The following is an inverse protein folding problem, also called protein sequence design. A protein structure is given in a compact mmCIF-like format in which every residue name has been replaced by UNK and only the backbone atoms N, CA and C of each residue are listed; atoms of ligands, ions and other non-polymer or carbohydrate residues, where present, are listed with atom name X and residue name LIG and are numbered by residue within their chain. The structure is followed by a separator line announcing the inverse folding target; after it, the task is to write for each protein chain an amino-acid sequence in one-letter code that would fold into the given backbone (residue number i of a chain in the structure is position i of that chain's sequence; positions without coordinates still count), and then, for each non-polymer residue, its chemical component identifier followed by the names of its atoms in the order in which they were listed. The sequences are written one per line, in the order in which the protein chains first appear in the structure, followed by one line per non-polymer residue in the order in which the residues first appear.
data_IF_542456471025
#
_entry.id   IF_542456471025
#
_cell.length_a   1.000
_cell.length_b   1.000
_cell.length_c   1.000
_cell.angle_alpha   90.00
_cell.angle_beta   90.00
_cell.angle_gamma   90.00
#
_symmetry.space_group_name_H-M   'P 1'
#
loop_
_entity.id
_entity.type
_entity.pdbx_description
1 polymer ?
#
# COMPACT_ATOMS: atom_id res chain seq x y z
N UNK A 1 -34.84 36.95 -2.13
CA UNK A 1 -33.49 36.98 -2.54
C UNK A 1 -32.31 35.65 -1.77
N UNK A 2 -32.58 35.10 -0.83
CA UNK A 2 -32.20 33.94 -0.15
C UNK A 2 -32.28 32.79 -0.80
N UNK A 3 -33.57 32.47 -1.30
CA UNK A 3 -33.70 30.89 -1.72
C UNK A 3 -33.27 31.21 -3.54
N UNK A 4 -33.32 31.90 -4.48
CA UNK A 4 -32.18 32.00 -5.86
C UNK A 4 -31.06 31.36 -5.33
N UNK A 5 -30.22 31.66 -4.33
CA UNK A 5 -28.68 31.08 -4.04
C UNK A 5 -28.69 30.09 -3.69
N UNK A 6 -29.43 29.61 -3.16
CA UNK A 6 -30.10 27.83 -2.65
C UNK A 6 -29.71 27.57 -3.75
N UNK A 7 -30.78 27.33 -4.29
CA UNK A 7 -30.92 27.00 -5.84
C UNK A 7 -29.96 26.83 -7.24
N UNK A 8 -28.99 27.70 -7.16
CA UNK A 8 -28.55 28.01 -7.83
C UNK A 8 -26.73 26.60 -7.46
N UNK A 9 -26.52 27.16 -6.31
CA UNK A 9 -25.84 25.89 -5.36
C UNK A 9 -26.02 24.61 -5.74
N UNK A 10 -27.76 24.68 -5.83
CA UNK A 10 -27.43 23.20 -5.72
C UNK A 10 -27.48 22.01 -7.05
N UNK A 11 -27.69 23.26 -7.99
CA UNK A 11 -27.59 22.61 -9.59
C UNK A 11 -26.23 22.85 -9.77
N UNK A 12 -25.33 23.17 -9.37
CA UNK A 12 -24.15 23.43 -9.66
C UNK A 12 -23.33 22.20 -8.68
N UNK A 13 -23.89 21.69 -7.56
CA UNK A 13 -23.35 20.49 -7.26
C UNK A 13 -23.77 19.28 -7.65
N UNK A 14 -24.70 19.47 -8.36
CA UNK A 14 -25.83 18.24 -9.46
C UNK A 14 -24.70 18.03 -9.79
N UNK A 15 -24.20 19.24 -11.32
CA UNK A 15 -23.45 19.00 -12.12
C UNK A 15 -22.21 18.58 -12.30
N UNK A 16 -21.12 18.93 -11.02
CA UNK A 16 -20.08 18.56 -10.38
C UNK A 16 -20.41 17.18 -9.59
N UNK A 17 -21.25 16.52 -9.21
CA UNK A 17 -21.60 15.10 -8.99
C UNK A 17 -21.46 14.40 -10.18
N UNK A 18 -22.10 14.99 -10.72
CA UNK A 18 -22.60 14.36 -12.14
C UNK A 18 -21.43 13.98 -12.95
N UNK A 19 -20.67 15.28 -13.03
CA UNK A 19 -19.16 15.08 -13.93
C UNK A 19 -18.27 14.08 -13.80
N UNK A 20 -18.27 14.10 -11.93
CA UNK A 20 -17.04 13.38 -11.05
C UNK A 20 -17.72 11.99 -11.30
N UNK A 21 -19.26 11.42 -11.27
CA UNK A 21 -19.58 10.29 -11.54
C UNK A 21 -19.14 9.58 -12.71
N UNK A 22 -19.46 10.23 -14.11
CA UNK A 22 -19.50 10.03 -15.34
C UNK A 22 -17.39 9.83 -15.62
N UNK A 23 -17.06 10.03 -14.84
CA UNK A 23 -15.33 9.97 -14.90
C UNK A 23 -14.91 9.26 -14.07
N UNK A 24 -15.86 8.53 -13.23
CA UNK A 24 -15.51 7.81 -12.12
C UNK A 24 -15.94 5.89 -12.61
N UNK A 25 -16.91 6.26 -13.54
CA UNK A 25 -17.66 5.28 -14.24
C UNK A 25 -17.01 5.02 -15.92
N UNK A 26 -16.10 5.79 -16.09
CA UNK A 26 -15.51 6.14 -17.27
C UNK A 26 -15.22 4.76 -18.04
N UNK A 27 -15.67 3.77 -19.13
CA UNK A 27 -14.86 2.59 -19.33
C UNK A 27 -13.55 2.84 -19.67
N UNK A 28 -13.12 4.28 -20.45
CA UNK A 28 -11.80 4.43 -20.51
C UNK A 28 -10.20 4.37 -19.90
N UNK A 29 -10.96 4.81 -18.31
CA UNK A 29 -10.17 4.88 -17.35
C UNK A 29 -9.59 3.97 -16.98
N UNK A 30 -10.13 2.62 -17.36
CA UNK A 30 -9.86 1.32 -16.86
C UNK A 30 -8.97 0.41 -17.49
N UNK A 31 -9.20 0.74 -19.24
CA UNK A 31 -8.32 -0.06 -20.41
C UNK A 31 -6.98 0.14 -20.11
N UNK A 32 -6.09 1.12 -19.15
CA UNK A 32 -4.31 1.01 -19.00
C UNK A 32 -4.60 0.21 -17.86
N UNK A 33 -5.06 0.90 -16.42
CA UNK A 33 -4.69 0.48 -14.92
C UNK A 33 -5.13 -1.70 -14.75
N UNK A 34 -5.68 -1.64 -15.33
CA UNK A 34 -6.25 -3.05 -15.50
C UNK A 34 -5.12 -3.79 -16.31
N UNK A 35 -4.96 -3.83 -17.60
CA UNK A 35 -4.08 -4.52 -18.46
C UNK A 35 -2.58 -4.27 -17.54
N UNK A 36 -1.92 -3.31 -17.19
CA UNK A 36 -0.65 -2.94 -16.04
C UNK A 36 -0.81 -3.80 -15.06
N UNK A 37 -1.88 -3.88 -14.12
CA UNK A 37 -1.92 -5.04 -12.73
C UNK A 37 -1.71 -6.52 -13.44
N UNK A 38 -2.38 -6.75 -14.49
CA UNK A 38 -2.34 -8.38 -14.87
C UNK A 38 -0.96 -8.42 -15.25
N UNK A 39 -0.11 -7.38 -15.87
CA UNK A 39 0.96 -8.23 -16.84
C UNK A 39 2.18 -7.98 -15.46
N UNK A 40 1.95 -7.22 -14.08
CA UNK A 40 2.50 -6.86 -13.08
C UNK A 40 2.22 -8.42 -12.31
N UNK A 41 1.22 -8.89 -12.08
CA UNK A 41 1.18 -10.69 -11.68
C UNK A 41 1.86 -11.37 -12.66
N UNK A 42 1.36 -11.35 -14.20
CA UNK A 42 2.24 -12.19 -15.15
C UNK A 42 3.70 -12.10 -14.85
N UNK A 43 4.62 -11.01 -14.90
CA UNK A 43 5.85 -11.58 -14.31
C UNK A 43 5.82 -11.58 -13.00
N UNK A 44 5.45 -11.52 -12.13
CA UNK A 44 5.87 -11.97 -10.63
C UNK A 44 5.24 -14.24 -10.38
N UNK A 45 4.32 -14.33 -11.01
CA UNK A 45 4.21 -15.35 -11.42
C UNK A 45 5.29 -15.92 -12.06
N UNK A 46 6.01 -15.76 -13.41
CA UNK A 46 6.49 -16.28 -14.40
C UNK A 46 7.94 -16.33 -13.32
N UNK A 47 8.54 -15.06 -12.75
CA UNK A 47 9.67 -15.29 -11.79
C UNK A 47 9.52 -16.08 -10.72
N UNK A 48 8.41 -16.58 -10.33
CA UNK A 48 7.76 -17.74 -9.10
C UNK A 48 8.39 -19.18 -9.99
N UNK A 49 8.07 -19.69 -11.40
CA UNK A 49 8.20 -20.70 -12.00
C UNK A 49 9.15 -20.98 -12.27
N UNK A 50 10.07 -19.66 -13.25
CA UNK A 50 11.55 -20.15 -13.68
C UNK A 50 12.26 -19.90 -12.79
N UNK A 51 12.11 -19.35 -11.30
CA UNK A 51 13.24 -19.37 -10.48
C UNK A 51 14.61 -20.07 -9.89
N UNK A 52 14.22 -21.44 -10.87
CA UNK A 52 15.23 -22.25 -10.94
C UNK A 52 15.41 -22.87 -12.33
N UNK A 53 14.38 -22.22 -13.26
CA UNK A 53 14.63 -22.68 -14.91
C UNK A 53 13.31 -23.40 -15.23
N UNK A 54 12.99 -24.32 -15.85
CA UNK A 54 11.90 -24.91 -16.50
C UNK A 54 12.04 -26.22 -16.17
N UNK A 55 13.06 -26.55 -15.37
CA UNK A 55 12.82 -27.98 -14.56
C UNK A 55 11.49 -27.98 -13.65
N UNK A 56 11.17 -27.47 -12.79
CA UNK A 56 10.08 -27.02 -11.81
C UNK A 56 8.42 -27.11 -12.37
N UNK A 57 8.39 -26.26 -13.50
CA UNK A 57 7.09 -26.24 -14.82
C UNK A 57 6.98 -28.05 -15.06
N UNK A 58 8.04 -28.50 -16.05
CA UNK A 58 7.79 -29.23 -16.10
C UNK A 58 7.63 -30.72 -15.32
N UNK A 59 8.41 -30.61 -14.28
CA UNK A 59 8.15 -31.70 -12.79
C UNK A 59 6.64 -31.55 -12.57
N UNK A 60 6.21 -29.93 -12.42
CA UNK A 60 4.52 -30.14 -12.12
C UNK A 60 3.53 -30.73 -13.24
N UNK A 61 4.18 -30.47 -14.64
CA UNK A 61 2.90 -30.62 -15.58
C UNK A 61 3.27 -32.41 -15.45
N UNK A 62 3.98 -33.33 -15.65
CA UNK A 62 4.44 -34.45 -15.55
C UNK A 62 3.59 -35.57 -13.75
N UNK A 63 4.39 -34.14 -13.25
CA UNK A 63 3.82 -35.32 -12.07
C UNK A 63 2.60 -34.62 -11.26
N UNK A 64 1.92 -33.66 -11.44
CA UNK A 64 0.65 -33.46 -10.77
C UNK A 64 0.55 -33.19 -9.18
N UNK A 65 2.05 -33.34 -8.72
CA UNK A 65 1.81 -33.30 -7.17
C UNK A 65 2.32 -31.71 -6.86
N UNK A 66 1.64 -31.15 -5.43
CA UNK A 66 1.57 -29.81 -5.21
C UNK A 66 3.12 -29.95 -4.27
N UNK A 67 3.36 -31.32 -3.81
CA UNK A 67 4.76 -31.14 -3.51
C UNK A 67 6.19 -30.33 -3.93
N UNK A 68 5.91 -30.50 -5.35
CA UNK A 68 6.92 -29.95 -6.19
C UNK A 68 6.65 -28.64 -5.77
N UNK A 69 5.49 -27.89 -5.97
CA UNK A 69 5.92 -26.30 -5.52
C UNK A 69 6.18 -25.99 -4.08
N UNK A 70 6.53 -27.11 -3.25
CA UNK A 70 6.64 -26.71 -1.81
C UNK A 70 8.49 -26.83 -1.88
N UNK A 71 9.02 -27.53 -2.91
CA UNK A 71 10.46 -27.90 -3.16
C UNK A 71 10.95 -26.63 -3.88
N UNK A 72 9.91 -26.16 -5.02
CA UNK A 72 10.28 -24.84 -6.16
C UNK A 72 10.46 -23.91 -4.92
N UNK A 73 9.43 -23.35 -4.14
CA UNK A 73 9.23 -22.66 -3.01
C UNK A 73 10.14 -22.13 -1.82
N UNK A 74 10.93 -22.93 -1.34
CA UNK A 74 12.11 -23.39 -0.92
C UNK A 74 13.47 -22.68 -1.48
N UNK A 75 13.77 -23.01 -2.42
CA UNK A 75 15.01 -22.83 -3.04
C UNK A 75 14.89 -21.48 -3.47
N UNK A 76 13.37 -20.76 -3.82
CA UNK A 76 13.32 -19.53 -4.76
C UNK A 76 14.08 -18.56 -3.85
N UNK A 77 14.05 -17.52 -4.80
CA UNK A 77 15.18 -16.38 -5.08
C UNK A 77 14.20 -15.28 -3.94
N UNK A 78 15.10 -14.53 -3.10
CA UNK A 78 14.09 -13.84 -1.82
C UNK A 78 13.24 -12.92 -2.13
N UNK A 79 12.99 -12.48 -3.78
CA UNK A 79 12.10 -11.22 -4.56
C UNK A 79 10.27 -12.41 -4.85
N UNK A 80 10.77 -13.34 -4.91
CA UNK A 80 9.18 -14.20 -5.16
C UNK A 80 8.90 -14.58 -3.85
N UNK A 81 9.63 -14.21 -2.39
CA UNK A 81 8.51 -14.12 -1.04
C UNK A 81 7.78 -12.96 -1.39
N UNK A 82 8.55 -11.61 -1.51
CA UNK A 82 8.26 -10.30 -1.55
C UNK A 82 6.84 -10.67 -2.41
N UNK A 83 7.01 -11.30 -3.70
CA UNK A 83 6.11 -11.38 -5.04
C UNK A 83 4.76 -11.47 -3.54
N UNK A 84 5.07 -12.79 -3.05
CA UNK A 84 4.21 -13.60 -2.82
C UNK A 84 2.81 -12.65 -1.81
N UNK A 85 4.01 -11.83 -1.06
CA UNK A 85 3.65 -11.39 0.02
C UNK A 85 2.41 -10.00 -0.46
N UNK A 86 3.19 -9.69 -1.87
CA UNK A 86 2.72 -8.71 -2.56
C UNK A 86 1.00 -8.92 -2.68
N UNK A 87 1.42 -10.26 -3.71
CA UNK A 87 0.23 -10.51 -4.39
C UNK A 87 -1.11 -11.02 -3.15
N UNK A 88 -0.63 -11.73 -1.64
CA UNK A 88 -1.71 -12.02 -0.81
C UNK A 88 -2.06 -10.67 -0.28
N UNK A 89 -1.26 -9.32 0.01
CA UNK A 89 -2.17 -7.74 0.15
C UNK A 89 -3.21 -7.03 -0.70
N UNK A 90 -2.94 -7.70 -2.29
CA UNK A 90 -3.70 -7.29 -3.41
C UNK A 90 -5.13 -8.24 -3.51
N UNK A 91 -4.94 -9.31 -3.13
CA UNK A 91 -6.43 -10.28 -2.97
C UNK A 91 -6.83 -9.94 -1.96
N UNK A 92 -5.98 -9.57 -0.74
CA UNK A 92 -6.80 -8.69 0.62
C UNK A 92 -7.66 -7.48 -0.02
N UNK A 93 -6.67 -6.59 -0.76
CA UNK A 93 -7.77 -5.32 -1.07
C UNK A 93 -8.41 -5.18 -2.34
N UNK A 94 -8.47 -6.06 -3.01
CA UNK A 94 -9.38 -6.15 -4.17
C UNK A 94 -10.72 -7.06 -3.36
N UNK A 95 -10.34 -8.11 -2.56
CA UNK A 95 -11.54 -8.70 -1.96
C UNK A 95 -12.31 -7.04 -1.03
N UNK A 96 -11.85 -7.06 -0.28
CA UNK A 96 -12.72 -5.91 0.64
C UNK A 96 -13.15 -4.94 -0.13
N UNK A 97 -12.66 -4.45 -1.49
CA UNK A 97 -13.36 -3.20 -2.21
C UNK A 97 -14.06 -3.40 -3.09
N UNK A 98 -14.00 -4.83 -3.64
CA UNK A 98 -15.21 -6.03 -4.42
C UNK A 98 -16.27 -5.72 -3.28
N UNK A 99 -16.05 -6.25 -2.09
CA UNK A 99 -17.35 -6.29 -1.21
C UNK A 99 -18.35 -4.84 -0.87
N UNK A 100 -17.18 -4.09 -0.64
CA UNK A 100 -17.72 -2.16 -0.20
C UNK A 100 -17.92 -1.67 -1.72
N UNK A 101 -17.89 -2.55 -2.95
CA UNK A 101 -18.43 -2.04 -4.25
C UNK A 101 -17.75 -0.81 -4.50
N UNK A 102 -16.70 -0.65 -4.15
CA UNK A 102 -15.62 0.59 -4.21
C UNK A 102 -14.17 0.69 -4.88
N UNK A 103 -14.76 -0.44 -6.07
CA UNK A 103 -13.89 -0.87 -7.47
C UNK A 103 -13.19 0.09 -8.29
N UNK A 104 -12.50 1.31 -7.66
CA UNK A 104 -12.21 1.85 -9.22
C UNK A 104 -11.41 1.73 -9.59
N UNK A 105 -10.97 2.43 -11.22
CA UNK A 105 -9.91 2.15 -11.82
C UNK A 105 -8.28 2.17 -10.93
N UNK A 106 -8.08 3.47 -10.15
CA UNK A 106 -7.49 4.18 -9.40
C UNK A 106 -6.85 2.56 -8.61
N UNK A 107 -7.75 1.68 -8.29
CA UNK A 107 -7.25 0.47 -7.01
C UNK A 107 -6.45 -0.21 -8.17
N UNK A 108 -6.81 -0.79 -9.62
CA UNK A 108 -5.63 -1.69 -10.06
C UNK A 108 -4.47 -0.98 -10.34
N UNK A 109 -4.02 0.40 -10.44
CA UNK A 109 -2.79 1.26 -10.82
C UNK A 109 -2.37 1.32 -9.30
N UNK A 110 -2.61 1.25 -8.77
CA UNK A 110 -2.14 1.08 -7.07
C UNK A 110 -1.63 -0.32 -6.66
N UNK A 111 -2.26 -1.60 -7.32
CA UNK A 111 -2.00 -2.82 -6.97
C UNK A 111 -0.36 -3.18 -8.22
N UNK A 112 -0.88 -2.67 -9.41
CA UNK A 112 0.43 -2.35 -10.23
C UNK A 112 1.75 -2.29 -9.52
N UNK A 113 1.87 -0.61 -9.16
CA UNK A 113 2.92 0.27 -8.61
C UNK A 113 3.11 -0.86 -7.57
N UNK A 114 2.44 -1.41 -6.68
CA UNK A 114 3.09 -1.73 -5.66
C UNK A 114 3.57 -3.23 -5.38
N UNK A 115 3.00 -3.94 -6.89
CA UNK A 115 4.06 -5.27 -7.20
C UNK A 115 4.96 -5.02 -7.16
N UNK A 116 5.47 -3.80 -8.48
CA UNK A 116 6.84 -3.03 -8.92
C UNK A 116 7.83 -2.72 -7.46
N UNK A 117 7.10 -1.97 -6.69
CA UNK A 117 8.32 -1.65 -5.50
C UNK A 117 8.41 -2.68 -4.85
N UNK A 118 7.39 -3.55 -4.41
CA UNK A 118 8.22 -4.61 -3.47
C UNK A 118 9.02 -5.40 -3.83
N UNK A 119 8.98 -5.66 -5.20
CA UNK A 119 9.67 -6.27 -6.09
C UNK A 119 11.19 -5.64 -6.33
N UNK A 120 11.05 -4.84 -6.13
CA UNK A 120 12.64 -3.95 -6.23
C UNK A 120 13.06 -3.80 -4.65
N UNK A 121 12.12 -3.68 -3.87
CA UNK A 121 12.61 -2.96 -2.57
C UNK A 121 13.28 -4.94 -1.61
N UNK A 122 12.42 -5.51 -2.02
CA UNK A 122 13.04 -6.96 -1.65
C UNK A 122 14.22 -7.57 -2.51
N UNK A 123 14.69 -7.00 -3.50
CA UNK A 123 15.50 -7.23 -3.80
C UNK A 123 16.83 -6.49 -3.94
N UNK A 124 16.42 -5.14 -3.46
CA UNK A 124 17.46 -4.50 -3.18
C UNK A 124 17.72 -4.66 -0.88
N UNK A 125 17.08 -5.52 -0.70
CA UNK A 125 16.85 -5.82 1.26
C UNK A 125 17.82 -6.84 0.64
N UNK A 126 17.51 -8.10 -0.28
CA UNK A 126 18.97 -8.66 -0.20
C UNK A 126 19.91 -8.35 -0.70
N UNK A 127 20.71 -7.79 -0.92
CA UNK A 127 21.53 -7.35 -1.56
C UNK A 127 21.75 -6.81 0.03
N UNK A 128 21.65 -6.14 0.28
CA UNK A 128 21.54 -5.55 1.66
C UNK A 128 21.93 -6.29 2.99
N UNK A 129 21.15 -7.27 3.16
CA UNK A 129 21.31 -8.56 3.86
C UNK A 129 22.49 -9.36 3.72
N UNK A 130 23.06 -9.29 2.56
CA UNK A 130 24.41 -10.02 2.51
C UNK A 130 25.60 -8.87 2.67
N UNK A 131 25.57 -7.65 2.02
CA UNK A 131 26.64 -6.64 2.31
C UNK A 131 27.06 -6.55 4.39
N UNK A 132 26.19 -7.06 5.00
CA UNK A 132 26.78 -7.01 6.55
C UNK A 132 27.16 -8.25 7.47
N UNK A 133 28.69 -8.14 7.27
CA UNK A 133 28.82 -9.08 8.05
C UNK A 133 28.49 -9.65 9.47
N UNK A 134 27.69 -9.25 9.86
CA UNK A 134 26.89 -9.92 11.13
C UNK A 134 26.43 -11.06 10.86
N UNK A 135 25.34 -11.19 9.47
CA UNK A 135 24.77 -12.17 8.87
C UNK A 135 25.13 -12.71 7.52
N UNK A 136 26.11 -12.56 7.24
CA UNK A 136 27.43 -13.65 6.34
C UNK A 136 27.40 -14.70 6.30
N UNK A 137 27.18 -15.49 8.25
CA UNK A 137 27.05 -16.76 8.58
C UNK A 137 25.60 -17.57 8.06
N UNK A 138 24.64 -16.26 7.46
CA UNK A 138 23.69 -17.26 6.74
C UNK A 138 23.61 -17.18 5.57
N UNK A 139 24.10 -18.26 4.45
CA UNK A 139 24.94 -18.60 3.30
C UNK A 139 23.35 -18.17 2.25
N UNK A 140 23.81 -17.67 1.13
CA UNK A 140 23.22 -17.30 -0.22
C UNK A 140 21.30 -17.99 -0.56
N UNK A 141 21.62 -19.36 0.22
CA UNK A 141 20.31 -20.00 -0.18
C UNK A 141 19.41 -19.99 1.38
N UNK A 142 18.95 -18.78 0.90
CA UNK A 142 17.78 -19.17 1.98
C UNK A 142 17.77 -19.01 3.40
N UNK A 143 17.87 -18.48 4.24
CA UNK A 143 17.46 -18.28 5.73
C UNK A 143 16.21 -17.90 5.53
N UNK A 144 15.91 -19.25 6.55
CA UNK A 144 14.22 -18.87 6.91
C UNK A 144 13.85 -17.44 6.71
N UNK A 145 14.71 -16.68 8.03
CA UNK A 145 14.76 -15.63 8.03
C UNK A 145 14.69 -14.45 7.06
N UNK A 146 15.51 -14.40 6.69
CA UNK A 146 15.39 -13.76 5.04
C UNK A 146 14.00 -13.55 4.45
N UNK A 147 14.00 -14.74 4.10
CA UNK A 147 12.81 -15.16 2.98
C UNK A 147 11.41 -15.00 3.60
N UNK A 148 11.12 -15.29 5.36
CA UNK A 148 9.84 -14.71 5.64
C UNK A 148 9.92 -13.17 5.97
N UNK A 149 11.30 -12.26 6.27
CA UNK A 149 11.17 -11.05 6.17
C UNK A 149 11.48 -10.40 4.90
N UNK A 150 11.68 -10.94 4.19
CA UNK A 150 11.05 -10.99 2.26
C UNK A 150 9.67 -10.85 2.06
N UNK A 151 8.86 -11.69 2.71
CA UNK A 151 7.15 -11.59 2.68
C UNK A 151 6.59 -10.69 3.57
N UNK A 152 6.70 -10.76 4.94
CA UNK A 152 6.57 -9.42 5.49
C UNK A 152 6.21 -7.98 4.73
N UNK A 153 7.75 -7.94 4.34
CA UNK A 153 8.42 -6.40 3.65
C UNK A 153 7.64 -6.87 2.39
N UNK A 154 6.47 -7.44 1.65
CA UNK A 154 5.39 -7.41 0.13
C UNK A 154 4.17 -7.42 1.06
N UNK A 155 3.66 -7.63 2.28
CA UNK A 155 3.08 -7.64 3.01
C UNK A 155 2.90 -6.21 3.40
N UNK A 156 3.51 -5.34 4.25
CA UNK A 156 3.99 -4.55 4.16
C UNK A 156 5.56 -3.38 3.54
N UNK A 157 4.98 -2.38 2.61
CA UNK A 157 5.88 -2.02 2.21
C UNK A 157 7.06 -0.80 3.16
N UNK A 158 6.23 -0.92 4.30
CA UNK A 158 6.45 0.25 5.35
C UNK A 158 7.48 -0.96 6.40
N UNK A 159 7.43 -1.81 6.16
CA UNK A 159 8.20 -2.58 7.15
C UNK A 159 9.59 -2.80 6.98
N UNK A 160 9.41 -2.92 5.51
CA UNK A 160 10.60 -3.34 4.79
C UNK A 160 11.40 -2.01 4.82
N UNK A 161 10.89 -0.83 4.64
CA UNK A 161 11.64 0.70 4.68
C UNK A 161 12.31 0.35 6.12
N UNK A 162 11.65 0.35 6.84
CA UNK A 162 11.80 0.26 8.40
C UNK A 162 13.23 -0.58 8.31
N UNK A 163 13.07 -1.71 7.79
CA UNK A 163 14.22 -2.87 7.83
C UNK A 163 15.53 -1.82 7.17
N UNK A 164 15.30 -1.65 6.58
CA UNK A 164 16.53 -1.03 5.35
C UNK A 164 17.17 0.00 6.12
N UNK A 165 16.09 0.77 6.67
CA UNK A 165 16.68 1.94 7.78
C UNK A 165 17.48 1.10 9.36
N UNK A 166 17.07 0.21 9.77
CA UNK A 166 17.70 -0.02 10.68
C UNK A 166 18.92 -0.93 10.25
N UNK A 167 19.13 -1.34 9.37
CA UNK A 167 20.25 -2.04 8.90
C UNK A 167 21.37 -0.76 8.51
N UNK A 168 20.65 0.34 7.69
CA UNK A 168 21.59 1.38 7.66
C UNK A 168 22.15 1.91 8.75
N UNK A 169 21.37 2.38 9.42
CA UNK A 169 21.64 2.63 11.06
C UNK A 169 22.78 1.55 11.58
N UNK A 170 22.92 0.84 11.43
CA UNK A 170 23.83 -0.49 11.67
C UNK A 170 25.08 -0.45 11.42
N UNK A 171 24.80 -0.49 10.06
CA UNK A 171 26.00 -0.12 8.98
C UNK A 171 26.59 1.08 9.49
N UNK A 172 25.79 1.99 8.74
CA UNK A 172 26.85 3.89 9.51
C UNK A 172 26.37 4.59 10.13
N UNK A 173 26.10 4.03 11.56
CA UNK A 173 25.96 5.00 12.62
C UNK A 173 24.88 5.78 12.48
N UNK A 174 24.69 6.65 13.29
CA UNK A 174 23.85 7.66 14.29
C UNK A 174 23.71 8.80 13.23
N UNK A 175 23.99 9.24 12.00
CA UNK A 175 24.19 9.53 11.00
C UNK A 175 22.56 9.90 9.76
N UNK A 176 21.96 8.89 10.34
CA UNK A 176 20.35 8.83 9.55
C UNK A 176 19.45 9.92 9.77
N UNK A 177 19.13 10.81 8.55
CA UNK A 177 18.11 11.64 8.79
C UNK A 177 16.89 11.64 9.68
N UNK A 178 16.56 12.53 10.33
CA UNK A 178 15.84 12.11 11.66
C UNK A 178 14.33 12.04 10.55
N UNK A 179 14.03 11.13 9.96
CA UNK A 179 12.61 11.41 10.29
C UNK A 179 12.08 12.65 10.45
N UNK A 180 10.81 13.07 10.02
CA UNK A 180 10.68 14.08 10.07
C UNK A 180 9.16 13.69 10.32
N UNK A 181 9.14 14.09 12.29
CA UNK A 181 7.90 13.02 12.82
C UNK A 181 6.87 14.26 12.54
N UNK A 182 6.21 13.94 11.33
CA UNK A 182 4.69 14.33 11.03
C UNK A 182 3.98 13.40 12.33
N UNK A 183 3.00 14.01 12.50
CA UNK A 183 2.02 13.50 13.84
C UNK A 183 0.90 12.43 12.73
N UNK A 184 1.53 11.25 13.23
CA UNK A 184 0.50 10.21 12.33
C UNK A 184 -0.93 10.11 12.53
N UNK A 185 -1.52 10.31 11.49
CA UNK A 185 -3.09 9.92 11.12
C UNK A 185 -3.65 9.22 12.42
N UNK A 186 -3.12 7.71 12.72
CA UNK A 186 -3.55 7.12 14.02
C UNK A 186 -3.82 7.56 15.14
N UNK A 187 -3.43 9.30 15.65
CA UNK A 187 -3.20 9.48 16.65
C UNK A 187 -5.24 10.10 16.90
N UNK A 188 -5.65 10.09 15.34
CA UNK A 188 -7.11 10.75 15.73
C UNK A 188 -7.91 9.61 16.62
N UNK A 189 -8.66 9.90 17.29
CA UNK A 189 -9.65 8.79 18.21
C UNK A 189 -10.56 8.51 16.62
N UNK A 190 -10.91 6.97 17.09
CA UNK A 190 -11.87 6.89 16.08
C UNK A 190 -11.71 6.16 14.34
N UNK A 191 -10.51 6.76 14.05
CA UNK A 191 -9.92 7.01 12.52
C UNK A 191 -9.40 5.17 12.37
N UNK A 192 -10.04 4.45 11.77
CA UNK A 192 -9.50 2.88 11.49
C UNK A 192 -8.52 2.84 10.59
N UNK A 193 -7.90 1.86 10.07
CA UNK A 193 -7.02 1.93 9.36
C UNK A 193 -7.22 2.00 7.63
N UNK A 194 -8.40 1.70 7.58
CA UNK A 194 -8.95 1.33 6.14
C UNK A 194 -9.59 3.51 6.17
N UNK A 195 -9.87 4.04 7.27
CA UNK A 195 -10.21 5.33 6.82
C UNK A 195 -8.77 6.33 6.54
N UNK A 196 -7.57 5.84 7.45
CA UNK A 196 -6.02 6.05 6.82
C UNK A 196 -6.04 6.09 5.70
N UNK A 197 -6.27 4.55 4.86
CA UNK A 197 -5.95 4.34 3.54
C UNK A 197 -6.45 5.55 2.76
N UNK A 198 -8.15 5.48 2.82
CA UNK A 198 -9.02 6.56 1.84
C UNK A 198 -8.38 8.13 2.13
N UNK A 199 -7.66 8.49 3.14
CA UNK A 199 -7.28 9.55 3.43
C UNK A 199 -6.13 10.02 2.83
N UNK A 200 -5.18 8.97 3.05
CA UNK A 200 -3.54 8.45 2.35
C UNK A 200 -4.05 8.54 0.60
N UNK A 201 -5.24 8.16 0.09
CA UNK A 201 -5.20 8.28 -1.42
C UNK A 201 -5.54 9.53 -1.86
N UNK A 202 -6.09 10.68 -0.87
CA UNK A 202 -6.60 12.25 -1.36
C UNK A 202 -4.85 12.86 -0.67
N UNK A 203 -3.67 12.18 -0.72
CA UNK A 203 -2.39 12.96 -0.10
C UNK A 203 -2.44 13.69 1.59
N UNK A 204 -3.36 13.02 2.06
CA UNK A 204 -3.45 13.26 3.47
C UNK A 204 -2.86 12.34 4.42
N UNK A 205 -1.55 12.38 4.50
CA UNK A 205 -0.37 11.70 5.52
C UNK A 205 -0.06 11.92 6.92
N UNK A 206 -0.74 13.28 7.03
CA UNK A 206 -0.35 13.26 8.34
C UNK A 206 -1.56 14.41 9.13
N UNK A 207 -1.85 14.37 10.55
CA UNK A 207 -2.88 15.22 11.33
C UNK A 207 -2.77 16.70 10.51
N UNK A 208 -1.67 17.08 10.14
CA UNK A 208 -1.62 18.49 9.46
C UNK A 208 -2.22 18.47 8.57
N UNK A 209 -2.36 17.51 7.13
CA UNK A 209 -2.54 18.14 6.16
C UNK A 209 -4.46 17.62 6.02
N UNK A 210 -4.65 16.94 7.44
CA UNK A 210 -6.12 16.63 7.41
C UNK A 210 -6.81 18.06 8.67
N UNK A 211 -5.86 18.61 9.28
CA UNK A 211 -6.43 20.30 9.57
C UNK A 211 -6.31 21.19 8.63
N UNK A 212 -5.62 21.34 7.42
CA UNK A 212 -5.64 22.21 6.27
C UNK A 212 -6.02 21.31 5.32
N UNK A 213 -6.81 20.29 5.10
CA UNK A 213 -7.60 20.16 3.82
C UNK A 213 -9.08 20.56 3.69
N UNK A 214 -9.43 20.62 2.34
CA UNK A 214 -10.69 20.89 1.53
C UNK A 214 -11.36 19.98 2.20
N UNK A 215 -12.53 20.00 2.95
CA UNK A 215 -13.92 19.50 3.43
C UNK A 215 -14.55 19.29 2.14
N UNK A 216 -14.91 19.43 1.47
CA UNK A 216 -15.72 19.23 0.36
C UNK A 216 -15.01 18.29 -0.90
N UNK A 217 -13.69 18.44 -0.96
CA UNK A 217 -12.98 17.50 -1.61
C UNK A 217 -12.90 16.21 -1.14
N UNK A 218 -12.97 16.43 0.26
CA UNK A 218 -12.85 14.99 1.13
C UNK A 218 -13.54 14.34 0.80
N UNK A 219 -15.15 14.71 1.27
CA UNK A 219 -16.45 14.21 1.51
C UNK A 219 -16.67 13.41 -0.32
N UNK A 220 -16.44 14.17 -1.12
CA UNK A 220 -16.66 13.53 -2.36
C UNK A 220 -15.73 12.53 -3.38
N UNK A 221 -14.48 12.76 -2.50
CA UNK A 221 -13.80 11.51 -3.17
C UNK A 221 -13.40 10.26 -1.82
N UNK A 222 -13.66 10.16 -0.83
CA UNK A 222 -13.54 9.67 0.33
C UNK A 222 -14.64 8.68 0.86
N UNK A 223 -15.83 9.64 -0.26
CA UNK A 223 -17.23 9.30 0.46
C UNK A 223 -17.55 8.70 2.25
N UNK A 224 -16.61 9.25 2.97
CA UNK A 224 -16.87 9.32 4.53
C UNK A 224 -17.84 10.51 5.00
N UNK A 225 -18.61 9.70 5.57
CA UNK A 225 -19.25 10.91 6.25
C UNK A 225 -19.36 12.28 6.82
N UNK A 226 -20.29 13.04 6.32
CA UNK A 226 -19.36 14.55 6.65
C UNK A 226 -19.55 14.58 8.11
N UNK A 227 -20.04 14.37 8.83
CA UNK A 227 -20.03 14.55 10.66
C UNK A 227 -19.08 14.00 11.12
N UNK A 228 -18.84 13.10 10.67
CA UNK A 228 -17.55 11.81 11.13
C UNK A 228 -16.17 12.92 10.37
N UNK A 229 -16.01 12.79 9.32
CA UNK A 229 -14.96 13.88 8.73
C UNK A 229 -14.74 15.49 9.65
N UNK A 230 -15.49 16.00 9.73
CA UNK A 230 -15.90 17.35 10.70
C UNK A 230 -15.62 16.98 11.70
N UNK A 231 -15.80 16.18 12.78
CA UNK A 231 -15.33 15.49 14.02
C UNK A 231 -13.79 15.21 13.50
N UNK A 232 -13.12 14.67 13.12
CA UNK A 232 -11.31 14.29 12.72
C UNK A 232 -10.64 15.44 12.17
N UNK A 233 -11.58 16.13 11.45
CA UNK A 233 -10.85 17.87 11.50
C UNK A 233 -10.80 18.88 12.28
N UNK A 234 -11.70 18.77 13.67
CA UNK A 234 -11.64 19.56 14.87
C UNK A 234 -10.47 19.06 15.45
N UNK A 235 -10.00 17.73 15.53
CA UNK A 235 -9.32 16.79 16.37
C UNK A 235 -8.42 17.35 15.95
N UNK A 236 -8.13 16.76 14.61
CA UNK A 236 -6.58 17.40 13.55
C UNK A 236 -6.18 19.19 14.38
N UNK A 237 -7.00 19.79 14.38
CA UNK A 237 -6.74 21.33 14.86
C UNK A 237 -6.70 21.04 15.79
N UNK A 238 -7.14 20.69 16.88
CA UNK A 238 -6.89 20.47 18.12
C UNK A 238 -5.39 19.61 18.61
N UNK A 239 -5.02 18.53 17.92
CA UNK A 239 -3.82 18.12 18.09
C UNK A 239 -2.62 18.62 17.55
N UNK A 240 -2.82 19.58 16.61
CA UNK A 240 -1.63 20.55 15.71
C UNK A 240 -1.46 22.15 17.12
N UNK A 241 -2.39 22.17 17.66
CA UNK A 241 -2.36 23.54 18.70
C UNK A 241 -2.05 22.90 19.90
N UNK A 242 -2.62 22.05 20.53
CA UNK A 242 -2.27 21.78 22.25
C UNK A 242 -1.23 20.92 22.12
N UNK A 243 -0.61 19.92 21.18
CA UNK A 243 0.26 18.72 21.13
C UNK A 243 -0.49 17.66 21.59
N UNK A 244 0.11 16.35 21.33
CA UNK A 244 -0.34 15.13 21.33
C UNK A 244 -0.23 14.92 22.73
N UNK A 245 1.15 15.28 23.64
CA UNK A 245 1.68 15.01 24.90
C UNK A 245 0.07 14.79 25.89
N UNK A 246 -0.23 16.41 25.82
CA UNK A 246 -1.55 17.00 26.34
C UNK A 246 -3.04 16.03 26.33
N UNK A 247 -3.14 15.18 25.43
CA UNK A 247 -4.46 14.47 25.05
C UNK A 247 -5.07 12.85 26.22
N UNK A 248 -3.53 12.68 26.44
CA UNK A 248 -3.46 11.54 27.38
C UNK A 248 -3.79 11.51 29.13
N UNK A 249 -3.72 13.14 29.14
CA UNK A 249 -3.75 13.57 31.05
C UNK A 249 -5.50 13.43 30.84
#
# INVERSE_FOLDING_TARGET
MFELKHYKLYNDLGKEVGTCFDDLYNDKSYRVPVPLATLALVVGWVLFFFSEGAGPVANLAGSGNISDLFVNLKNAHPVVFGFLGAFFFSLRMLFQRYVTTDLKASVFMHIAVRIWVVMILTLVLSVVWYALPALESYGYQGSLTLLAVCFIAGISPDVALNLIERVVRAGFGKLGPRAYAHVPLAKIRGLNLWHQARLAEEGIDSVQNLAMGDIVGLIVNTRLGLMRLLHWIDQSILIVHVGVENLEK
#
